data_IF_513961876172
#
_entry.id   IF_513961876172
#
_cell.length_a   1.000
_cell.length_b   1.000
_cell.length_c   1.000
_cell.angle_alpha   90.00
_cell.angle_beta   90.00
_cell.angle_gamma   90.00
#
_symmetry.space_group_name_H-M   'P 1'
#
loop_
_entity.id
_entity.type
_entity.pdbx_description
1 polymer ?
#
# COMPACT_ATOMS: atom_id res chain seq x y z
N UNK A 1 23.44 -1.84 -2.37
CA UNK A 1 22.78 -3.39 -2.51
C UNK A 1 21.96 -3.23 -1.74
N UNK A 2 20.90 -2.39 -1.83
CA UNK A 2 19.44 -3.09 -0.73
C UNK A 2 19.50 -4.11 -0.17
N UNK A 3 19.39 -4.50 0.82
CA UNK A 3 18.64 -6.12 0.99
C UNK A 3 17.90 -6.19 1.21
N UNK A 4 17.13 -7.68 0.47
CA UNK A 4 16.04 -7.90 0.22
C UNK A 4 14.87 -7.79 1.76
N UNK A 5 14.22 -6.89 1.14
CA UNK A 5 12.53 -6.39 2.43
C UNK A 5 12.25 -7.71 2.95
N UNK A 6 12.90 -8.29 3.93
CA UNK A 6 12.01 -9.58 5.16
C UNK A 6 10.57 -9.21 4.78
N UNK A 7 9.85 -9.83 4.08
CA UNK A 7 8.22 -10.11 4.60
C UNK A 7 8.38 -10.64 6.38
N UNK A 8 7.78 -9.97 7.14
CA UNK A 8 7.74 -10.33 8.42
C UNK A 8 7.36 -11.99 8.30
N UNK A 9 7.67 -12.98 8.93
CA UNK A 9 7.29 -13.91 9.21
C UNK A 9 6.57 -14.56 10.57
N UNK A 10 6.14 -13.23 11.44
CA UNK A 10 5.81 -13.09 12.33
C UNK A 10 4.10 -13.48 12.36
N UNK A 11 3.57 -14.31 13.25
CA UNK A 11 2.60 -15.55 12.75
C UNK A 11 1.10 -14.32 13.35
N UNK A 12 2.00 -13.36 14.15
CA UNK A 12 0.81 -11.96 14.80
C UNK A 12 0.51 -10.90 13.53
N UNK A 13 1.12 -10.81 12.52
CA UNK A 13 0.99 -9.43 11.38
C UNK A 13 -0.65 -10.60 10.46
N UNK A 14 -1.34 -9.68 10.50
CA UNK A 14 -2.70 -9.91 9.26
C UNK A 14 -3.12 -9.11 8.61
N UNK A 15 -2.53 -9.52 7.37
CA UNK A 15 -2.26 -8.70 6.31
C UNK A 15 -4.21 -8.07 5.73
N UNK A 16 -4.35 -7.41 5.85
CA UNK A 16 -5.98 -6.80 5.60
C UNK A 16 -5.64 -5.99 4.03
N UNK A 17 -6.92 -5.75 3.15
CA UNK A 17 -6.74 -4.82 2.13
C UNK A 17 -7.03 -3.33 2.78
N UNK A 18 -6.04 -2.56 2.29
CA UNK A 18 -5.92 -1.30 2.42
C UNK A 18 -6.75 -0.53 1.45
N UNK A 19 -6.56 -1.19 0.17
CA UNK A 19 -7.39 -0.15 -1.07
C UNK A 19 -6.64 -0.61 -2.34
N UNK A 20 -7.89 -0.10 -3.65
CA UNK A 20 -6.69 -0.20 -4.77
C UNK A 20 -6.84 1.23 -5.54
N UNK A 21 -5.60 1.51 -6.19
CA UNK A 21 -5.33 2.90 -6.17
C UNK A 21 -4.47 3.04 -7.96
N UNK A 22 -4.36 4.13 -8.26
CA UNK A 22 -3.53 4.34 -9.44
C UNK A 22 -2.47 4.01 -9.23
N UNK A 23 -1.45 3.92 -9.79
CA UNK A 23 -0.08 3.70 -9.93
C UNK A 23 0.55 4.85 -9.12
N UNK A 24 0.28 5.87 -9.37
CA UNK A 24 0.91 6.99 -8.64
C UNK A 24 0.48 7.45 -7.33
N UNK A 25 -0.72 7.32 -6.75
CA UNK A 25 -1.28 7.02 -5.32
C UNK A 25 -0.45 6.04 -4.74
N UNK A 26 -0.24 4.84 -5.29
CA UNK A 26 -0.30 4.00 -4.83
C UNK A 26 1.50 3.61 -4.15
N UNK A 27 2.44 4.66 -5.01
CA UNK A 27 3.50 4.81 -4.92
C UNK A 27 3.58 5.92 -3.63
N UNK A 28 2.61 6.90 -3.84
CA UNK A 28 2.78 7.99 -2.44
C UNK A 28 2.38 7.75 -1.53
N UNK A 29 1.35 6.94 -1.27
CA UNK A 29 0.81 5.97 0.15
C UNK A 29 1.68 4.73 0.47
N UNK A 30 2.60 4.02 -0.30
CA UNK A 30 3.70 3.54 0.07
C UNK A 30 4.79 4.28 0.50
N UNK A 31 5.01 5.85 0.25
CA UNK A 31 6.45 6.20 0.96
C UNK A 31 6.10 6.36 2.23
N UNK A 32 4.45 7.21 2.47
CA UNK A 32 3.84 7.55 3.71
C UNK A 32 4.03 6.37 4.82
N UNK A 33 3.68 5.23 3.84
CA UNK A 33 3.83 3.97 5.01
C UNK A 33 5.03 3.72 5.54
N UNK A 34 5.86 4.09 4.91
CA UNK A 34 7.38 3.17 5.49
C UNK A 34 7.52 4.26 6.30
N UNK A 35 7.74 5.82 5.82
CA UNK A 35 7.91 6.93 6.88
C UNK A 35 6.96 6.73 8.41
N UNK A 36 5.67 5.96 8.50
CA UNK A 36 5.18 5.78 9.67
C UNK A 36 5.72 4.68 10.17
N UNK A 37 6.47 3.80 9.97
CA UNK A 37 6.79 2.23 9.81
C UNK A 37 5.55 1.53 10.00
N UNK A 38 4.86 1.29 8.98
CA UNK A 38 3.82 0.38 8.72
C UNK A 38 4.41 -0.34 7.67
N UNK A 39 4.37 -1.63 8.15
CA UNK A 39 4.58 -3.03 7.27
C UNK A 39 3.06 -3.11 6.17
N UNK A 40 3.74 -3.27 4.96
CA UNK A 40 2.89 -3.15 4.20
C UNK A 40 3.13 -3.85 2.93
N UNK A 41 1.75 -4.32 1.76
CA UNK A 41 2.10 -5.15 0.98
C UNK A 41 1.22 -4.78 -0.48
N UNK A 42 1.63 -4.89 -1.28
CA UNK A 42 1.58 -4.81 -2.31
C UNK A 42 1.19 -5.72 -3.71
N UNK A 43 0.06 -5.52 -4.61
CA UNK A 43 0.22 -6.65 -5.91
C UNK A 43 -0.22 -5.61 -6.83
N UNK A 44 0.39 -5.92 -8.15
CA UNK A 44 0.36 -4.95 -9.11
C UNK A 44 -0.28 -6.30 -9.98
N UNK A 45 -1.40 -5.86 -11.32
CA UNK A 45 -1.86 -6.40 -12.11
C UNK A 45 -0.69 -7.03 -13.28
N UNK A 46 -0.92 -8.46 -13.31
CA UNK A 46 -0.17 -8.44 -14.86
C UNK A 46 -0.22 -7.73 -15.59
N UNK A 47 0.95 -7.85 -16.47
CA UNK A 47 0.95 -7.10 -18.03
C UNK A 47 0.20 -6.87 -18.65
N UNK A 48 -0.76 -7.91 -18.96
CA UNK A 48 -1.91 -8.76 -20.01
C UNK A 48 -3.22 -7.83 -19.56
N UNK A 49 -3.07 -6.90 -18.25
CA UNK A 49 -4.67 -6.54 -17.98
C UNK A 49 -4.36 -4.87 -18.41
N UNK A 50 -3.43 -4.43 -19.02
CA UNK A 50 -2.37 -3.32 -19.45
C UNK A 50 -4.10 -2.07 -19.71
N UNK A 51 -4.90 -2.93 -20.48
CA UNK A 51 -6.18 -2.28 -20.73
C UNK A 51 -7.31 -2.08 -20.16
N UNK A 52 -7.23 -2.30 -19.03
CA UNK A 52 -8.44 -2.85 -18.27
C UNK A 52 -8.48 -1.83 -16.50
N UNK A 53 -7.50 -0.57 -16.67
CA UNK A 53 -6.92 0.27 -15.23
C UNK A 53 -7.14 -0.58 -14.39
N UNK A 54 -6.77 -2.22 -13.62
CA UNK A 54 -6.56 -2.35 -12.33
C UNK A 54 -5.92 -1.97 -11.55
N UNK A 55 -5.55 -0.38 -11.34
CA UNK A 55 -5.29 -0.46 -9.88
C UNK A 55 -4.33 -1.23 -8.67
N UNK A 56 -2.98 -0.81 -8.61
CA UNK A 56 -1.83 -1.25 -7.35
C UNK A 56 -2.97 -1.62 -5.92
N UNK A 57 -2.98 -2.87 -5.61
CA UNK A 57 -3.86 -2.95 -4.41
C UNK A 57 -3.13 -3.02 -3.63
N UNK A 58 -3.11 -2.39 -2.12
CA UNK A 58 -2.24 -2.10 -1.12
C UNK A 58 -2.94 -3.21 -0.14
N UNK A 59 -1.94 -3.35 1.06
CA UNK A 59 -2.32 -4.43 2.23
C UNK A 59 -1.22 -3.66 3.55
N UNK A 60 -2.17 -3.93 4.44
CA UNK A 60 -1.55 -3.54 5.53
C UNK A 60 -1.74 -4.47 6.89
N UNK A 61 -0.85 -4.22 8.04
CA UNK A 61 -0.95 -4.94 9.21
C UNK A 61 -2.70 -4.66 9.53
N UNK A 62 -3.41 -5.15 10.06
CA UNK A 62 -4.92 -5.19 10.83
C UNK A 62 -4.93 -4.39 11.99
N UNK A 63 -4.18 -4.42 12.73
CA UNK A 63 -3.71 -3.64 13.88
C UNK A 63 -3.18 -2.08 14.14
N UNK A 64 -2.98 -1.68 12.17
CA UNK A 64 -2.21 -0.51 12.02
C UNK A 64 -3.41 -0.26 10.70
N UNK A 65 -4.32 -0.79 10.37
CA UNK A 65 -5.73 -0.45 9.35
C UNK A 65 -6.22 1.32 9.54
N UNK A 66 -6.27 1.77 10.78
CA UNK A 66 -6.98 2.33 10.85
C UNK A 66 -6.00 4.03 10.64
N UNK A 67 -4.79 3.86 10.75
CA UNK A 67 -3.85 4.64 10.81
C UNK A 67 -2.97 4.91 9.32
N UNK A 68 -3.39 3.39 8.49
CA UNK A 68 -3.21 3.25 6.87
C UNK A 68 -4.29 4.18 6.57
N UNK A 69 -5.06 3.96 6.75
CA UNK A 69 -6.60 5.03 6.03
C UNK A 69 -6.42 6.51 6.38
N UNK A 70 -6.04 6.62 7.20
CA UNK A 70 -5.88 8.35 7.79
C UNK A 70 -4.87 9.16 6.47
N UNK A 71 -3.52 7.92 6.55
CA UNK A 71 -2.29 8.27 5.73
C UNK A 71 -3.41 8.18 4.05
N UNK A 72 -3.72 7.29 3.77
CA UNK A 72 -4.84 7.32 2.19
C UNK A 72 -5.54 8.66 1.76
N UNK A 73 -6.66 8.76 3.30
CA UNK A 73 -7.27 9.93 3.05
C UNK A 73 -6.15 11.49 2.58
N UNK A 74 -4.94 11.85 3.29
CA UNK A 74 -4.32 12.79 3.10
C UNK A 74 -3.49 12.58 1.84
N UNK A 75 -3.26 11.93 1.11
CA UNK A 75 -2.73 11.43 -0.29
C UNK A 75 -3.90 11.75 -1.16
N UNK A 76 -4.90 11.70 -1.09
CA UNK A 76 -6.09 12.00 -1.88
C UNK A 76 -6.60 13.28 -1.89
N UNK A 77 -6.41 13.54 -0.46
CA UNK A 77 -7.19 15.37 -0.80
C UNK A 77 -5.80 16.28 -1.26
N UNK A 78 -4.54 15.62 -1.19
CA UNK A 78 -3.54 16.64 -1.72
C UNK A 78 -3.65 16.59 -3.17
N UNK A 79 -3.93 15.38 -3.59
CA UNK A 79 -3.58 15.24 -5.14
C UNK A 79 -5.24 15.32 -6.30
N UNK A 80 -6.13 16.40 -4.92
CA UNK A 80 -7.53 16.46 -5.58
C UNK A 80 -7.62 18.34 -5.76
N UNK A 81 -6.42 18.91 -5.34
CA UNK A 81 -6.06 20.31 -5.46
C UNK A 81 -5.35 21.18 -6.25
#
# INVERSE_FOLDING_TARGET
>A
MSEPKRYPTDPRVITVHLGQFTREHANTIAGRLEEAGIVWWYKEPGSISRIWEYGVRLFVDRDRLAEARAIVAAVLDDGSA
#
